data_IF_781318969217
#
_entry.id   IF_781318969217
#
_cell.length_a   1.000
_cell.length_b   1.000
_cell.length_c   1.000
_cell.angle_alpha   90.00
_cell.angle_beta   90.00
_cell.angle_gamma   90.00
#
_symmetry.space_group_name_H-M   'P 1'
#
loop_
_entity.id
_entity.type
_entity.pdbx_description
1 polymer ?
#
# COMPACT_ATOMS: atom_id res chain seq x y z
N UNK A 1 -11.72 -45.49 -5.70
CA UNK A 1 -12.30 -44.16 -4.87
C UNK A 1 -10.69 -43.38 -4.35
N UNK A 2 -10.62 -42.42 -5.06
CA UNK A 2 -9.91 -41.54 -4.98
C UNK A 2 -10.25 -40.25 -3.96
N UNK A 3 -8.97 -40.18 -2.98
CA UNK A 3 -9.56 -38.98 -2.02
C UNK A 3 -8.72 -38.21 -2.85
N UNK A 4 -9.86 -36.97 -3.01
CA UNK A 4 -9.55 -35.69 -3.33
C UNK A 4 -8.67 -35.17 -2.39
N UNK A 5 -7.21 -34.74 -2.13
CA UNK A 5 -6.95 -33.85 -0.72
C UNK A 5 -7.06 -32.60 -1.50
N UNK A 6 -7.89 -31.64 -0.52
CA UNK A 6 -8.55 -30.71 -0.52
C UNK A 6 -7.37 -29.70 0.47
N UNK A 7 -6.84 -28.49 -0.39
CA UNK A 7 -5.59 -28.28 -0.44
C UNK A 7 -6.21 -27.35 0.84
N UNK A 8 -4.87 -27.44 1.83
CA UNK A 8 -5.04 -26.33 3.00
C UNK A 8 -5.30 -24.87 2.79
N UNK A 9 -5.52 -24.19 3.94
CA UNK A 9 -5.74 -22.87 3.43
C UNK A 9 -3.73 -22.59 3.62
N UNK A 10 -3.65 -21.53 2.82
CA UNK A 10 -2.30 -20.69 2.81
C UNK A 10 -2.78 -19.96 4.05
N UNK A 11 -1.40 -20.29 4.72
CA UNK A 11 -1.57 -19.45 5.90
C UNK A 11 -1.34 -17.79 5.59
N UNK A 12 -2.78 -17.72 6.18
CA UNK A 12 -3.58 -16.29 5.70
C UNK A 12 -2.30 -14.74 6.50
N UNK A 13 -1.86 -13.81 5.25
CA UNK A 13 -0.94 -12.68 5.47
C UNK A 13 -1.04 -12.16 6.79
N UNK A 14 -2.71 -11.95 7.10
CA UNK A 14 -2.83 -12.00 8.52
C UNK A 14 -2.27 -12.38 9.80
N UNK A 15 -2.19 -13.92 10.02
CA UNK A 15 -1.51 -14.24 10.98
C UNK A 15 -0.21 -14.34 11.14
N UNK A 16 0.51 -13.65 9.88
CA UNK A 16 2.17 -13.57 9.89
C UNK A 16 1.79 -12.03 9.85
N UNK A 17 1.34 -10.70 9.62
CA UNK A 17 1.11 -9.54 9.89
C UNK A 17 0.41 -9.49 11.49
N UNK A 18 -0.26 -10.31 12.15
CA UNK A 18 -0.66 -10.03 13.30
C UNK A 18 0.47 -10.82 14.33
N UNK A 19 1.55 -11.86 14.01
CA UNK A 19 2.39 -11.90 14.98
C UNK A 19 3.39 -10.56 14.91
N UNK A 20 4.25 -9.93 13.31
CA UNK A 20 5.40 -9.38 13.25
C UNK A 20 4.50 -7.78 14.33
N UNK A 21 3.15 -8.02 14.03
CA UNK A 21 2.48 -7.07 14.85
C UNK A 21 2.30 -6.71 16.46
N UNK A 22 1.84 -8.03 16.83
CA UNK A 22 1.87 -8.67 18.36
C UNK A 22 3.76 -8.10 18.90
N UNK A 23 4.45 -8.74 17.77
CA UNK A 23 5.95 -8.52 18.35
C UNK A 23 6.54 -6.98 18.56
N UNK A 24 6.19 -6.32 17.52
CA UNK A 24 6.63 -4.72 17.59
C UNK A 24 6.01 -4.12 18.66
N UNK A 25 4.78 -4.19 18.99
CA UNK A 25 4.16 -3.85 20.22
C UNK A 25 4.83 -4.27 21.40
N UNK A 26 4.91 -5.30 21.35
CA UNK A 26 5.80 -5.50 22.57
C UNK A 26 7.26 -4.98 22.78
N UNK A 27 7.80 -4.84 21.62
CA UNK A 27 9.05 -4.16 22.04
C UNK A 27 8.96 -2.61 22.15
N UNK A 28 7.70 -2.00 21.39
CA UNK A 28 7.26 -0.54 22.45
C UNK A 28 7.46 -0.61 23.38
N UNK A 29 6.94 -1.39 24.15
CA UNK A 29 6.97 -1.80 25.37
C UNK A 29 7.79 -1.90 26.19
N UNK A 30 8.44 -3.03 25.80
CA UNK A 30 9.56 -3.30 26.34
C UNK A 30 11.00 -1.82 26.48
N UNK A 31 10.71 -0.94 25.40
CA UNK A 31 11.74 0.22 25.39
C UNK A 31 10.98 1.45 26.10
N UNK A 32 9.59 1.12 26.25
CA UNK A 32 8.87 2.23 27.19
C UNK A 32 8.86 1.95 28.56
N UNK A 33 8.60 1.03 28.94
CA UNK A 33 9.15 0.40 30.17
C UNK A 33 10.68 0.56 30.89
N UNK A 34 11.65 0.03 29.82
CA UNK A 34 12.90 0.90 30.16
C UNK A 34 13.06 2.89 29.97
N UNK A 35 12.36 3.48 29.20
CA UNK A 35 12.76 4.51 29.40
C UNK A 35 12.27 5.17 30.87
N UNK A 36 11.18 4.46 31.21
CA UNK A 36 10.32 4.75 32.57
C UNK A 36 11.23 4.10 33.66
N UNK A 37 11.89 3.25 34.03
CA UNK A 37 13.22 2.80 34.60
C UNK A 37 14.21 3.81 34.93
N UNK A 38 14.37 4.10 33.74
CA UNK A 38 15.49 5.62 34.18
C UNK A 38 15.10 7.03 34.34
N UNK A 39 13.81 7.16 33.85
CA UNK A 39 13.45 7.78 34.29
C UNK A 39 13.50 9.36 35.11
N UNK A 40 13.61 8.54 36.63
CA UNK A 40 13.70 8.82 37.44
C UNK A 40 15.13 9.12 38.06
N UNK A 41 16.34 8.30 37.43
CA UNK A 41 17.38 8.45 38.05
C UNK A 41 18.01 9.58 36.99
N UNK A 42 17.57 9.90 35.51
CA UNK A 42 18.28 10.94 34.58
C UNK A 42 17.16 12.05 34.25
N UNK A 43 15.84 12.37 35.09
CA UNK A 43 15.17 13.21 34.81
C UNK A 43 15.99 14.58 34.68
N UNK A 44 16.84 15.18 35.39
CA UNK A 44 17.46 16.11 35.07
C UNK A 44 18.35 16.40 33.98
N UNK A 45 19.01 15.47 33.20
CA UNK A 45 19.43 15.62 32.28
C UNK A 45 18.97 16.02 31.17
N UNK A 46 19.70 17.40 30.42
CA UNK A 46 19.01 17.37 29.31
C UNK A 46 19.15 16.97 27.99
N UNK A 47 19.94 15.83 27.99
CA UNK A 47 20.06 14.98 26.67
C UNK A 47 19.37 14.07 26.92
N UNK A 48 19.17 13.56 27.83
CA UNK A 48 18.22 11.83 28.38
C UNK A 48 16.97 12.74 28.03
N UNK A 49 16.54 14.03 28.56
CA UNK A 49 15.02 14.61 28.04
C UNK A 49 14.71 14.65 26.51
N UNK A 50 15.77 15.00 25.81
CA UNK A 50 15.83 15.01 24.59
C UNK A 50 15.58 13.81 23.67
N UNK A 51 16.80 12.52 24.47
CA UNK A 51 16.33 10.54 23.70
C UNK A 51 14.91 10.50 24.38
N UNK A 52 14.56 11.11 25.30
CA UNK A 52 13.00 10.57 25.47
C UNK A 52 11.93 11.31 24.92
N UNK A 53 12.34 12.57 24.53
CA UNK A 53 11.36 13.35 23.56
C UNK A 53 11.26 12.61 21.90
N UNK A 54 12.50 11.89 21.36
CA UNK A 54 12.58 11.47 20.26
C UNK A 54 11.89 10.45 20.25
N UNK A 55 12.52 9.30 21.29
CA UNK A 55 11.88 7.83 21.49
C UNK A 55 10.15 7.99 21.55
N UNK A 56 9.15 8.70 22.28
CA UNK A 56 8.42 8.85 22.53
C UNK A 56 7.58 9.18 21.06
N UNK A 57 8.59 9.87 20.68
CA UNK A 57 7.31 11.03 19.13
C UNK A 57 7.82 9.62 18.30
N UNK A 58 9.22 8.89 17.74
CA UNK A 58 9.09 7.82 16.95
C UNK A 58 8.41 7.04 17.55
N UNK A 59 7.93 6.57 18.42
CA UNK A 59 6.68 5.49 19.17
C UNK A 59 5.50 5.70 18.54
N UNK A 60 4.99 6.97 18.79
CA UNK A 60 3.55 7.59 18.74
C UNK A 60 3.58 7.21 17.26
N UNK A 61 4.43 7.97 15.91
CA UNK A 61 4.39 8.17 14.71
C UNK A 61 4.24 6.54 14.13
N UNK A 62 5.04 5.27 14.95
CA UNK A 62 5.19 4.02 14.39
C UNK A 62 3.57 3.55 14.98
N UNK A 63 2.75 3.90 16.23
CA UNK A 63 1.48 3.55 16.62
C UNK A 63 0.66 4.12 15.43
N UNK A 64 0.86 5.00 15.11
CA UNK A 64 -0.27 6.09 14.40
C UNK A 64 -0.45 5.18 12.97
N UNK A 65 1.13 5.19 12.41
CA UNK A 65 1.29 4.10 11.16
C UNK A 65 0.64 3.03 11.22
N UNK A 66 0.40 1.99 12.49
CA UNK A 66 -0.14 0.94 12.80
C UNK A 66 -1.28 0.75 12.74
N UNK A 67 -1.83 1.89 13.64
CA UNK A 67 -3.55 2.02 13.94
C UNK A 67 -3.96 2.87 12.52
N UNK A 68 -3.78 3.34 11.96
CA UNK A 68 -4.05 3.91 10.55
C UNK A 68 -4.02 2.90 9.48
N UNK A 69 -3.73 2.09 9.36
CA UNK A 69 -3.87 0.93 8.48
C UNK A 69 -4.31 -0.06 8.58
N UNK A 70 -4.59 -0.42 9.99
CA UNK A 70 -5.36 -1.42 10.97
C UNK A 70 -6.85 -1.10 10.86
N UNK A 71 -7.09 0.46 11.20
CA UNK A 71 -8.04 0.84 11.47
C UNK A 71 -8.69 0.84 10.34
N UNK A 72 -8.46 1.15 9.25
CA UNK A 72 -8.41 0.69 7.75
C UNK A 72 -9.60 -0.50 7.65
N UNK A 73 -9.36 -1.28 8.29
CA UNK A 73 -9.27 -2.78 7.27
C UNK A 73 -9.49 -3.95 8.68
N UNK A 74 -10.26 -4.08 9.58
CA UNK A 74 -10.55 -4.95 10.70
C UNK A 74 -11.11 -6.26 10.12
N UNK A 75 -11.76 -6.13 9.39
CA UNK A 75 -12.68 -7.16 8.44
C UNK A 75 -13.02 -6.92 7.26
N UNK A 76 -11.58 -6.03 6.17
CA UNK A 76 -12.14 -6.01 4.97
C UNK A 76 -13.14 -6.77 3.87
N UNK A 77 -13.99 -7.11 3.93
CA UNK A 77 -15.22 -7.42 2.50
C UNK A 77 -14.60 -6.71 1.06
N UNK A 78 -13.57 -6.90 0.55
CA UNK A 78 -13.47 -6.10 -0.59
C UNK A 78 -14.47 -6.14 -1.81
N UNK A 79 -15.03 -4.62 -1.77
CA UNK A 79 -16.32 -4.17 -2.30
C UNK A 79 -15.51 -4.30 -3.74
N UNK A 80 -15.48 -5.22 -4.47
CA UNK A 80 -15.00 -4.77 -5.89
C UNK A 80 -15.99 -4.52 -7.01
N UNK A 81 -15.60 -2.88 -7.78
CA UNK A 81 -16.79 -3.13 -8.99
C UNK A 81 -16.03 -2.74 -10.21
N UNK A 82 -16.44 -2.67 -11.21
CA UNK A 82 -15.71 -1.99 -12.47
C UNK A 82 -15.36 -0.81 -12.08
N UNK A 83 -13.93 -0.44 -12.50
CA UNK A 83 -13.33 0.70 -12.37
C UNK A 83 -12.79 1.62 -13.29
N UNK A 84 -12.61 2.79 -13.46
CA UNK A 84 -11.51 3.50 -14.20
C UNK A 84 -10.57 3.86 -13.80
N UNK A 85 -9.16 3.22 -13.44
CA UNK A 85 -8.24 2.94 -12.75
C UNK A 85 -7.35 4.25 -12.88
N UNK A 86 -7.44 4.94 -14.33
CA UNK A 86 -7.02 6.35 -14.74
C UNK A 86 -7.95 7.43 -13.99
N UNK A 87 -9.03 6.95 -13.26
CA UNK A 87 -9.73 8.23 -12.24
C UNK A 87 -9.19 7.83 -10.64
N UNK A 88 -8.43 6.69 -10.05
CA UNK A 88 -8.68 6.09 -9.21
C UNK A 88 -6.82 6.75 -9.00
N UNK A 89 -6.17 6.28 -9.74
CA UNK A 89 -4.91 7.61 -10.30
C UNK A 89 -4.43 9.14 -9.72
N UNK A 90 -5.90 9.43 -10.63
CA UNK A 90 -5.76 10.86 -10.47
C UNK A 90 -5.65 11.20 -8.89
N UNK A 91 -7.07 10.60 -8.50
CA UNK A 91 -7.39 10.71 -6.84
C UNK A 91 -6.28 10.50 -5.79
N UNK A 92 -5.47 9.21 -6.07
CA UNK A 92 -4.33 8.67 -5.58
C UNK A 92 -3.21 9.78 -5.53
N UNK A 93 -2.48 10.24 -6.60
CA UNK A 93 -1.80 11.08 -6.71
C UNK A 93 -1.90 12.27 -5.98
N UNK A 94 -3.30 13.37 -5.85
CA UNK A 94 -3.54 14.27 -5.07
C UNK A 94 -3.49 13.69 -3.67
N UNK A 95 -3.95 12.31 -3.48
CA UNK A 95 -3.87 11.82 -1.71
C UNK A 95 -2.67 12.01 -1.49
N UNK A 96 -1.99 11.54 -1.75
CA UNK A 96 0.15 11.27 -1.72
C UNK A 96 0.38 12.67 -1.29
N UNK A 97 -0.02 14.01 -2.02
CA UNK A 97 0.08 15.14 -2.65
C UNK A 97 0.12 15.87 -0.93
N UNK A 98 -1.15 15.89 -0.50
CA UNK A 98 -1.41 15.99 0.97
C UNK A 98 -0.95 15.05 1.97
N UNK A 99 -0.38 14.11 1.87
CA UNK A 99 -0.56 12.96 3.56
C UNK A 99 1.13 13.88 3.23
N UNK A 100 2.01 13.56 2.50
CA UNK A 100 3.68 13.72 2.41
C UNK A 100 3.87 15.34 2.77
N UNK A 101 3.30 16.45 3.04
CA UNK A 101 3.39 17.79 3.03
C UNK A 101 3.77 18.26 4.58
N UNK A 102 3.01 17.21 5.60
CA UNK A 102 3.23 17.69 7.09
C UNK A 102 3.67 16.74 7.93
N UNK A 103 4.98 16.25 8.28
CA UNK A 103 5.36 15.76 9.66
C UNK A 103 5.65 16.59 10.84
N UNK A 104 5.28 16.70 11.97
CA UNK A 104 5.84 17.09 12.89
C UNK A 104 6.27 19.23 12.52
N UNK A 105 5.57 19.35 12.24
CA UNK A 105 5.82 21.17 12.09
C UNK A 105 7.09 21.28 10.95
N UNK A 106 7.30 20.86 10.16
CA UNK A 106 8.47 20.83 9.11
C UNK A 106 7.56 20.51 7.75
N UNK A 107 7.55 21.78 6.99
CA UNK A 107 7.23 21.60 5.31
C UNK A 107 8.53 20.65 4.72
N UNK A 108 8.07 19.42 4.52
CA UNK A 108 8.79 18.49 3.55
C UNK A 108 9.06 18.93 2.40
N UNK A 109 9.69 19.90 1.41
CA UNK A 109 9.47 19.65 0.16
C UNK A 109 9.73 18.10 -0.58
N UNK A 110 8.84 17.43 -1.26
CA UNK A 110 8.61 16.29 -1.60
C UNK A 110 8.62 16.49 -3.18
N UNK A 111 8.96 15.55 -4.18
CA UNK A 111 9.20 15.62 -5.60
C UNK A 111 7.85 15.88 -6.09
N UNK A 112 8.19 16.66 -7.31
CA UNK A 112 6.54 16.89 -7.91
C UNK A 112 6.42 15.50 -8.67
N UNK A 113 4.76 15.15 -8.92
CA UNK A 113 4.06 13.98 -9.77
C UNK A 113 3.70 14.62 -11.12
N UNK A 114 3.96 13.62 -11.82
CA UNK A 114 3.64 13.98 -13.61
C UNK A 114 3.02 12.82 -13.73
N UNK A 115 1.51 12.95 -14.46
CA UNK A 115 0.63 11.79 -14.75
C UNK A 115 0.86 11.98 -16.48
N UNK A 116 1.18 10.62 -16.67
CA UNK A 116 0.82 9.92 -18.37
C UNK A 116 0.26 9.23 -18.11
N UNK A 117 -1.13 8.95 -18.07
CA UNK A 117 -1.92 8.25 -18.46
C UNK A 117 -2.77 8.12 -19.80
N UNK A 118 -2.50 6.91 -20.40
CA UNK A 118 -3.28 6.35 -21.09
C UNK A 118 -4.31 5.58 -21.59
N UNK A 119 -4.44 4.94 -22.55
CA UNK A 119 -5.92 4.27 -22.34
C UNK A 119 -5.64 2.97 -21.92
N UNK A 120 -6.23 2.36 -20.62
CA UNK A 120 -6.44 1.22 -20.19
C UNK A 120 -8.09 0.41 -19.90
N UNK A 121 -8.09 -0.84 -20.07
CA UNK A 121 -9.39 -1.52 -19.63
C UNK A 121 -9.84 -1.46 -17.99
N UNK A 122 -10.93 -1.33 -18.29
CA UNK A 122 -12.07 -1.45 -16.83
C UNK A 122 -10.95 -2.40 -16.13
N UNK A 123 -11.04 -1.87 -14.82
CA UNK A 123 -10.25 -3.45 -13.54
C UNK A 123 -11.40 -3.74 -12.77
N UNK A 124 -12.01 -5.03 -12.36
CA UNK A 124 -12.76 -5.14 -11.21
C UNK A 124 -11.65 -5.10 -10.13
N UNK A 125 -12.21 -4.26 -9.42
CA UNK A 125 -11.25 -4.13 -8.13
C UNK A 125 -12.38 -3.19 -6.91
N UNK A 126 -11.84 -2.70 -6.09
CA UNK A 126 -11.86 -2.39 -4.81
C UNK A 126 -11.39 -0.17 -5.09
N UNK A 127 -12.29 0.30 -5.34
CA UNK A 127 -11.30 1.94 -5.83
C UNK A 127 -10.93 2.18 -4.24
N UNK A 128 -10.84 1.86 -3.08
CA UNK A 128 -10.81 2.82 -1.88
C UNK A 128 -9.44 2.22 -1.98
N UNK A 129 -9.15 0.49 -1.84
CA UNK A 129 -8.27 0.20 -1.42
C UNK A 129 -6.85 0.17 -2.55
N UNK A 130 -7.00 0.19 -3.94
CA UNK A 130 -6.54 0.20 -4.93
C UNK A 130 -5.77 1.78 -4.84
N UNK A 131 -6.42 2.36 -4.28
CA UNK A 131 -6.59 4.46 -4.21
C UNK A 131 -5.77 4.32 -3.09
N UNK A 132 -5.41 3.70 -2.09
CA UNK A 132 -4.67 3.84 -0.92
C UNK A 132 -3.12 2.94 -1.46
N UNK A 133 -3.65 1.94 -1.79
CA UNK A 133 -2.01 1.36 -2.42
C UNK A 133 -0.99 2.02 -3.22
N UNK A 134 -2.37 2.58 -4.54
CA UNK A 134 -1.31 3.29 -5.34
C UNK A 134 -1.01 4.96 -4.88
N UNK A 135 -1.60 5.71 -3.72
CA UNK A 135 -1.35 6.78 -3.07
C UNK A 135 0.23 6.42 -1.84
N UNK A 136 0.10 5.42 -1.22
CA UNK A 136 0.88 4.70 -0.69
C UNK A 136 2.21 5.04 -1.80
N UNK A 137 2.21 4.10 -2.76
CA UNK A 137 3.62 4.13 -3.57
C UNK A 137 4.19 4.94 -4.29
N UNK A 138 3.08 6.47 -4.64
CA UNK A 138 3.70 7.40 -5.25
C UNK A 138 4.26 8.67 -3.82
N UNK A 139 3.29 8.46 -2.85
CA UNK A 139 4.39 8.79 -1.83
C UNK A 139 5.48 8.35 -1.27
N UNK A 140 5.50 7.21 -1.22
CA UNK A 140 7.04 6.38 -1.93
C UNK A 140 8.11 6.79 -2.42
N UNK A 141 7.56 7.05 -3.48
CA UNK A 141 8.27 7.61 -5.02
C UNK A 141 8.94 9.06 -4.38
N UNK A 142 7.96 9.89 -4.24
CA UNK A 142 8.21 11.48 -4.28
C UNK A 142 9.33 11.67 -2.74
N UNK A 143 9.12 10.96 -1.84
CA UNK A 143 9.93 10.60 -0.67
C UNK A 143 11.40 10.50 -1.40
N UNK A 144 11.62 9.29 -1.69
CA UNK A 144 12.81 8.68 -3.02
C UNK A 144 13.59 9.97 -3.46
N UNK A 145 12.37 10.29 -3.87
CA UNK A 145 12.99 11.56 -5.19
C UNK A 145 13.77 13.07 -4.57
N UNK A 146 12.83 13.13 -3.33
CA UNK A 146 13.19 14.54 -2.88
C UNK A 146 14.42 15.09 -2.57
N UNK A 147 14.39 16.35 -2.19
CA UNK A 147 13.59 17.32 -2.84
C UNK A 147 13.73 17.87 -4.08
N UNK A 148 14.38 17.46 -5.35
CA UNK A 148 14.75 18.23 -6.55
C UNK A 148 14.69 17.17 -7.90
N UNK A 149 14.35 15.69 -6.87
CA UNK A 149 13.87 14.75 -8.16
C UNK A 149 12.40 15.15 -8.59
N UNK A 150 12.19 13.67 -9.68
CA UNK A 150 10.65 14.08 -10.06
C UNK A 150 9.84 12.23 -9.75
N UNK A 151 8.89 12.35 -9.98
CA UNK A 151 7.75 11.07 -10.03
C UNK A 151 6.77 11.43 -11.05
N UNK A 152 7.52 10.40 -12.15
CA UNK A 152 6.40 10.47 -13.37
C UNK A 152 5.21 8.74 -13.00
N UNK A 153 3.76 9.11 -13.13
CA UNK A 153 3.07 7.98 -12.82
C UNK A 153 2.47 7.90 -14.60
N UNK A 154 2.55 7.01 -15.11
CA UNK A 154 1.97 6.51 -15.74
C UNK A 154 1.01 5.23 -16.42
N UNK A 155 0.00 5.25 -17.03
CA UNK A 155 -0.57 3.51 -17.38
C UNK A 155 -0.91 3.82 -18.71
N UNK A 156 -1.05 2.34 -18.85
CA UNK A 156 -1.30 1.74 -20.83
C UNK A 156 -1.58 0.75 -20.38
N UNK A 157 -2.09 0.28 -21.72
CA UNK A 157 -2.79 -1.40 -21.71
C UNK A 157 -1.47 -2.04 -22.23
N UNK A 158 -1.82 -3.51 -21.63
CA UNK A 158 -0.61 -4.25 -21.52
C UNK A 158 -1.25 -5.43 -22.80
N UNK A 159 -0.52 -5.25 -24.24
CA UNK A 159 -0.65 -6.18 -25.34
C UNK A 159 -0.50 -7.89 -24.61
N UNK A 160 -1.44 -8.11 -24.47
CA UNK A 160 -1.42 -9.93 -23.73
C UNK A 160 -2.58 -10.04 -24.73
N UNK A 161 -2.73 -11.66 -24.18
CA UNK A 161 -4.09 -12.27 -24.86
C UNK A 161 -5.29 -12.01 -23.93
N UNK A 162 -5.22 -11.27 -23.11
CA UNK A 162 -5.91 -10.65 -21.93
C UNK A 162 -6.21 -9.17 -21.82
N UNK A 163 -6.54 -8.24 -21.65
CA UNK A 163 -6.88 -7.01 -21.50
C UNK A 163 -5.98 -6.93 -20.08
N UNK A 164 -5.02 -6.09 -20.26
CA UNK A 164 -4.48 -5.87 -18.14
C UNK A 164 -4.23 -4.25 -18.14
N UNK A 165 -4.24 -3.56 -17.39
CA UNK A 165 -4.01 -2.69 -17.06
C UNK A 165 -2.69 -2.42 -16.10
N UNK A 166 -1.68 -1.62 -16.91
CA UNK A 166 -0.35 -1.40 -16.31
C UNK A 166 -0.21 -0.08 -15.82
N UNK A 167 0.47 0.07 -14.72
CA UNK A 167 0.54 1.39 -13.68
C UNK A 167 1.84 1.24 -13.54
N UNK A 168 3.04 1.86 -13.75
CA UNK A 168 4.25 2.35 -13.81
C UNK A 168 3.94 3.78 -12.96
N UNK A 169 4.98 3.76 -11.69
CA UNK A 169 5.33 4.28 -10.77
C UNK A 169 6.99 4.71 -10.65
N UNK A 170 7.34 5.78 -11.60
CA UNK A 170 8.86 5.86 -11.72
C UNK A 170 9.49 7.26 -10.73
N UNK A 171 10.82 6.91 -9.91
CA UNK A 171 10.98 7.91 -9.56
C UNK A 171 12.39 8.11 -10.10
N UNK A 172 13.33 9.45 -9.97
CA UNK A 172 14.61 9.40 -10.08
C UNK A 172 15.40 9.10 -8.81
N UNK A 173 15.22 8.66 -7.46
CA UNK A 173 15.45 9.02 -6.56
C UNK A 173 17.02 8.31 -6.04
N UNK A 174 17.27 8.16 -4.93
CA UNK A 174 18.09 7.11 -4.27
C UNK A 174 17.84 6.00 -4.44
N UNK A 175 16.93 5.56 -4.62
CA UNK A 175 17.05 3.81 -5.81
C UNK A 175 17.19 2.70 -4.11
N UNK A 176 17.46 1.31 -4.26
CA UNK A 176 17.96 0.54 -3.50
C UNK A 176 18.75 -0.74 -3.76
N UNK A 177 19.41 -1.21 -3.00
CA UNK A 177 20.08 -2.09 -3.20
C UNK A 177 19.40 -3.56 -3.80
N UNK A 178 20.21 -4.32 -4.38
CA UNK A 178 19.98 -5.21 -4.96
C UNK A 178 19.81 -6.65 -3.65
N UNK A 179 20.45 -6.47 -2.34
CA UNK A 179 19.78 -7.17 -1.38
C UNK A 179 18.40 -6.47 -0.90
N UNK A 180 18.26 -5.53 -0.10
CA UNK A 180 16.98 -4.88 -0.09
C UNK A 180 16.40 -5.51 -0.91
N UNK A 181 16.18 -5.09 -2.21
CA UNK A 181 14.96 -5.96 -3.06
C UNK A 181 14.49 -6.99 -3.02
N UNK A 182 16.02 -7.83 -3.13
CA UNK A 182 15.62 -9.18 -3.06
C UNK A 182 15.00 -9.61 -1.89
N UNK A 183 15.52 -9.67 -0.64
CA UNK A 183 15.31 -10.32 0.22
C UNK A 183 14.63 -9.77 1.80
N UNK A 184 14.16 -8.16 0.96
CA UNK A 184 13.53 -7.31 2.32
C UNK A 184 12.36 -6.11 1.68
N UNK A 185 12.03 -6.21 0.44
CA UNK A 185 11.29 -4.91 -0.17
C UNK A 185 9.63 -5.12 0.51
N UNK A 186 9.29 -6.34 -0.42
CA UNK A 186 7.83 -6.85 0.43
C UNK A 186 7.65 -7.60 1.78
N UNK A 187 9.09 -7.12 2.75
CA UNK A 187 8.82 -7.76 4.30
C UNK A 187 8.03 -6.68 4.70
N UNK A 188 7.19 -6.99 5.95
CA UNK A 188 6.53 -5.87 6.96
C UNK A 188 8.01 -5.33 7.80
N UNK A 189 7.56 -4.04 8.13
CA UNK A 189 8.86 -3.26 8.74
C UNK A 189 10.18 -3.06 8.15
N UNK A 190 10.14 -3.73 6.93
CA UNK A 190 11.57 -3.34 6.25
C UNK A 190 11.35 -1.96 5.62
N UNK A 191 12.31 -1.14 6.02
CA UNK A 191 12.65 0.24 5.29
C UNK A 191 14.15 0.59 5.22
N UNK A 192 14.54 1.28 4.49
CA UNK A 192 15.41 2.16 4.16
C UNK A 192 15.60 3.76 4.67
N UNK A 193 14.04 4.06 5.40
CA UNK A 193 13.74 5.34 5.81
C UNK A 193 14.24 5.44 7.13
N UNK A 194 14.68 6.53 8.22
CA UNK A 194 14.82 6.42 9.30
C UNK A 194 13.32 6.34 10.15
N UNK A 195 12.55 7.22 9.54
CA UNK A 195 11.29 7.45 10.16
C UNK A 195 10.14 6.54 9.48
N UNK A 196 10.68 5.48 8.60
CA UNK A 196 9.87 4.82 7.42
C UNK A 196 8.93 3.49 8.85
N UNK A 197 7.65 3.11 8.52
CA UNK A 197 6.89 1.88 9.41
C UNK A 197 7.64 0.99 8.60
N UNK A 198 7.72 0.54 7.30
CA UNK A 198 8.26 -0.12 6.35
C UNK A 198 6.61 -1.31 6.18
N UNK A 199 5.85 -0.70 6.11
CA UNK A 199 4.56 -1.19 6.10
C UNK A 199 4.37 -0.74 4.15
N UNK A 200 4.68 0.25 4.23
CA UNK A 200 3.49 0.68 2.52
C UNK A 200 4.07 0.00 1.02
N UNK A 201 4.58 -0.69 1.19
CA UNK A 201 5.17 -1.69 -0.19
C UNK A 201 4.68 -2.64 0.13
N UNK A 202 4.52 -3.82 1.26
CA UNK A 202 4.12 -4.96 2.18
C UNK A 202 2.55 -4.97 1.70
N UNK A 203 1.74 -3.78 2.13
CA UNK A 203 0.16 -3.50 2.22
C UNK A 203 0.04 -3.17 0.46
N UNK A 204 0.60 -2.39 -0.24
CA UNK A 204 0.45 -2.46 -1.73
C UNK A 204 0.57 -3.88 -2.33
N UNK A 205 1.71 -4.38 -1.77
CA UNK A 205 1.74 -5.53 -2.77
C UNK A 205 0.42 -7.04 -2.21
N UNK A 206 0.28 -7.10 -0.81
CA UNK A 206 -1.21 -7.49 -0.68
C UNK A 206 -2.48 -6.68 -1.35
N UNK A 207 -2.89 -5.39 -1.67
CA UNK A 207 -4.04 -5.25 -2.04
C UNK A 207 -3.76 -5.74 -3.33
N UNK A 208 -2.46 -5.44 -4.25
CA UNK A 208 -2.43 -5.66 -5.87
C UNK A 208 -2.71 -7.02 -5.98
N UNK A 209 -2.42 -8.34 -5.19
CA UNK A 209 -2.32 -9.71 -4.91
C UNK A 209 -3.99 -10.04 -4.61
N UNK A 210 -4.86 -9.29 -3.66
CA UNK A 210 -6.20 -9.32 -3.52
C UNK A 210 -6.95 -8.96 -4.95
N UNK A 211 -6.33 -8.20 -5.78
CA UNK A 211 -6.81 -7.86 -7.12
C UNK A 211 -6.40 -8.70 -8.13
N UNK A 212 -6.00 -9.63 -8.07
CA UNK A 212 -5.30 -10.82 -8.85
C UNK A 212 -4.12 -10.19 -9.79
N UNK A 213 -3.88 -8.92 -9.49
CA UNK A 213 -3.01 -8.15 -10.02
C UNK A 213 -1.23 -9.00 -9.54
N UNK A 214 -0.31 -8.57 -10.28
CA UNK A 214 0.97 -8.61 -9.90
C UNK A 214 1.56 -6.97 -9.61
N UNK A 215 2.91 -7.03 -8.60
CA UNK A 215 3.71 -6.17 -8.22
C UNK A 215 5.08 -6.05 -8.92
N UNK A 216 6.12 -5.47 -9.27
CA UNK A 216 7.30 -5.90 -9.83
C UNK A 216 7.80 -4.32 -9.62
N UNK A 217 8.97 -4.36 -8.94
CA UNK A 217 10.38 -3.34 -8.58
C UNK A 217 11.22 -3.62 -9.07
N UNK A 218 11.83 -2.58 -10.02
CA UNK A 218 13.36 -1.99 -10.85
C UNK A 218 13.70 -1.26 -9.70
N UNK A 219 15.22 -1.32 -9.49
CA UNK A 219 15.51 -0.34 -8.45
C UNK A 219 17.27 -0.38 -8.50
N UNK A 220 17.79 0.98 -8.20
CA UNK A 220 19.31 0.89 -8.27
C UNK A 220 20.00 1.36 -7.43
N UNK A 221 20.67 1.52 -6.67
CA UNK A 221 21.38 2.73 -6.13
C UNK A 221 21.78 3.59 -6.68
N UNK A 222 20.99 4.95 -6.29
CA UNK A 222 21.47 6.27 -6.99
C UNK A 222 20.82 6.13 -8.28
N UNK A 223 19.98 5.07 -9.08
CA UNK A 223 19.41 5.17 -10.24
C UNK A 223 17.91 5.53 -10.53
N UNK A 224 17.05 5.74 -9.06
CA UNK A 224 16.10 6.22 -9.03
C UNK A 224 15.10 4.19 -9.05
N UNK A 225 13.67 4.56 -9.36
CA UNK A 225 12.94 3.17 -9.02
C UNK A 225 11.79 3.17 -9.59
N UNK A 226 11.55 2.12 -10.67
CA UNK A 226 10.66 2.03 -11.45
C UNK A 226 9.29 0.96 -10.58
N UNK A 227 8.93 0.99 -10.08
CA UNK A 227 7.55 0.00 -9.55
C UNK A 227 5.83 0.20 -10.69
N UNK A 228 6.09 -1.16 -11.05
CA UNK A 228 5.05 -1.62 -11.87
C UNK A 228 4.51 -2.37 -11.51
N UNK A 229 2.67 -1.99 -11.89
CA UNK A 229 1.76 -2.90 -11.34
C UNK A 229 0.94 -3.00 -12.86
N UNK A 230 0.57 -4.65 -12.65
CA UNK A 230 -0.02 -4.89 -13.71
C UNK A 230 -1.69 -5.91 -13.02
N UNK A 231 -2.70 -4.69 -13.43
CA UNK A 231 -4.39 -5.51 -12.89
C UNK A 231 -5.22 -5.63 -14.42
N UNK A 232 -5.75 -7.25 -13.77
CA UNK A 232 -6.20 -7.63 -15.06
C UNK A 232 -7.44 -6.83 -15.39
N UNK A 233 -7.66 -6.51 -16.35
CA UNK A 233 -9.35 -5.85 -17.19
C UNK A 233 -10.12 -6.89 -16.35
N UNK A 234 -11.57 -5.88 -16.41
CA UNK A 234 -12.65 -6.30 -16.27
C UNK A 234 -12.84 -6.91 -17.64
N UNK A 235 -13.10 -8.15 -17.81
CA UNK A 235 -13.70 -9.08 -19.07
C UNK A 235 -15.46 -8.60 -18.59
N UNK A 236 -15.52 -7.88 -19.41
CA UNK A 236 -17.18 -7.70 -19.68
C UNK A 236 -18.03 -9.14 -20.24
N UNK A 237 -18.41 -9.55 -19.41
CA UNK A 237 -19.09 -10.75 -20.29
C UNK A 237 -19.82 -10.56 -21.26
N UNK A 238 -19.50 -10.18 -22.51
CA UNK A 238 -20.40 -10.36 -23.55
C UNK A 238 -21.15 -11.37 -23.39
N UNK A 239 -21.94 -11.37 -22.59
CA UNK A 239 -23.14 -11.99 -23.01
C UNK A 239 -24.29 -11.56 -21.89
N UNK A 240 -25.28 -11.36 -22.83
CA UNK A 240 -26.62 -10.84 -22.24
C UNK A 240 -26.98 -11.86 -21.52
N UNK A 241 -26.84 -12.17 -19.86
CA UNK A 241 -27.40 -12.97 -19.06
C UNK A 241 -28.80 -11.95 -18.78
N UNK A 242 -29.30 -11.42 -19.62
CA UNK A 242 -31.10 -11.00 -19.11
C UNK A 242 -32.05 -12.39 -18.97
N UNK A 243 -31.57 -12.76 -18.17
CA UNK A 243 -32.34 -13.87 -17.28
C UNK A 243 -32.98 -13.38 -16.46
N UNK A 244 -34.10 -12.13 -16.31
CA UNK A 244 -35.12 -12.02 -14.83
C UNK A 244 -35.65 -12.72 -15.81
N UNK A 245 -36.30 -13.92 -14.60
CA UNK A 245 -37.88 -14.54 -14.95
C UNK A 245 -38.86 -13.36 -14.45
N UNK A 246 -39.36 -13.30 -15.48
CA UNK A 246 -40.65 -12.67 -15.92
C UNK A 246 -41.95 -13.37 -14.57
N UNK A 247 -42.39 -12.52 -13.94
CA UNK A 247 -43.64 -13.73 -13.09
C UNK A 247 -44.18 -13.47 -13.99
N UNK A 248 -45.34 -14.79 -13.73
CA UNK A 248 -46.41 -15.02 -14.50
C UNK A 248 -47.31 -14.07 -14.30
N UNK A 249 -48.42 -13.52 -15.01
CA UNK A 249 -49.50 -12.85 -15.11
C UNK A 249 -50.42 -13.52 -14.06
N UNK A 250 -51.17 -12.54 -13.18
CA UNK A 250 -51.53 -12.85 -11.96
C UNK A 250 -53.38 -12.46 -13.01
N UNK A 251 -54.17 -13.95 -13.06
CA UNK A 251 -55.25 -13.90 -13.59
C UNK A 251 -56.08 -13.62 -12.80
N UNK A 252 -56.40 -12.17 -13.16
CA UNK A 252 -57.90 -11.96 -11.87
C UNK A 252 -59.24 -12.87 -12.36
N UNK A 253 -60.09 -12.85 -11.06
CA UNK A 253 -61.10 -13.45 -10.94
C UNK A 253 -62.57 -12.90 -12.26
N UNK A 254 -63.13 -13.72 -12.76
CA UNK A 254 -64.27 -13.71 -13.45
C UNK A 254 -65.64 -13.48 -12.11
#
# INVERSE_FOLDING_TARGET
MSEEKVPRPSRSLRSTLDRVLVHDIKNMGFRLQLLLSNLEEHYEDPEFKRSVRELLSSTIQRLDGIVGRFSAHPDAVLIKVALDLNSVLREAAVSATRRGGSRAGEVRRLAPVSLALGEVPEVWGDPYYLGDALASLIENAREAAAPEGRVVVRSFRDEGKRPRATVEIIDNGAGMSADFLRDRLFQPFQTTKPDGVGLGMATASEIVRLHRGTIRVQSQAGGGTVVRLKLPGSARSSAADTDVPVPPPTGGPA
#
